data_IF_399183669814
#
_entry.id   IF_399183669814
#
_cell.length_a   1.000
_cell.length_b   1.000
_cell.length_c   1.000
_cell.angle_alpha   90.00
_cell.angle_beta   90.00
_cell.angle_gamma   90.00
#
_symmetry.space_group_name_H-M   'P 1'
#
loop_
_entity.id
_entity.type
_entity.pdbx_description
1 polymer ?
#
# COMPACT_ATOMS: atom_id res chain seq x y z
N UNK A 1 30.33 15.84 -23.33
CA UNK A 1 30.65 15.03 -24.08
C UNK A 1 30.35 13.61 -24.04
N UNK A 2 29.63 13.17 -25.23
CA UNK A 2 28.90 11.88 -25.23
C UNK A 2 28.04 11.62 -26.99
N UNK A 3 27.41 10.26 -26.60
CA UNK A 3 26.69 10.31 -27.59
C UNK A 3 25.51 9.64 -26.74
N UNK A 4 23.99 10.01 -27.46
CA UNK A 4 23.12 9.30 -27.34
C UNK A 4 22.56 8.40 -28.65
N UNK A 5 21.98 7.13 -28.31
CA UNK A 5 21.27 6.57 -29.80
C UNK A 5 20.48 6.07 -29.39
N UNK A 6 19.10 5.80 -30.65
CA UNK A 6 17.95 5.22 -30.25
C UNK A 6 17.92 3.89 -31.22
N UNK A 7 17.50 2.89 -30.58
CA UNK A 7 17.38 1.57 -31.25
C UNK A 7 18.57 1.07 -31.89
N UNK A 8 18.85 0.58 -32.76
CA UNK A 8 19.43 0.38 -34.29
C UNK A 8 20.10 1.34 -35.35
N UNK A 9 18.84 2.81 -35.28
CA UNK A 9 18.77 3.55 -36.27
C UNK A 9 19.90 4.28 -36.24
N UNK A 10 20.99 4.17 -34.74
CA UNK A 10 21.81 5.06 -34.99
C UNK A 10 22.08 6.43 -34.07
N UNK A 11 22.45 7.46 -34.11
CA UNK A 11 22.95 8.86 -33.28
C UNK A 11 21.47 9.54 -33.36
N UNK A 12 21.04 10.07 -32.03
CA UNK A 12 19.66 11.05 -31.66
C UNK A 12 20.61 11.90 -30.86
N UNK A 13 19.46 13.32 -31.14
CA UNK A 13 19.13 14.30 -30.22
C UNK A 13 18.96 13.78 -28.78
N UNK A 14 18.83 13.59 -27.63
CA UNK A 14 17.98 13.90 -26.52
C UNK A 14 18.27 14.91 -25.46
N UNK A 15 16.78 15.37 -24.99
CA UNK A 15 16.81 15.74 -23.87
C UNK A 15 16.30 15.27 -22.02
N UNK A 16 16.81 15.90 -21.74
CA UNK A 16 16.48 15.03 -20.14
C UNK A 16 16.11 16.53 -19.45
N UNK A 17 14.72 15.77 -18.98
CA UNK A 17 14.20 17.34 -17.44
C UNK A 17 14.57 16.80 -16.11
N UNK A 18 15.18 17.88 -15.79
CA UNK A 18 16.03 17.24 -14.16
C UNK A 18 14.51 18.04 -13.77
N UNK A 19 13.92 17.44 -12.46
CA UNK A 19 12.77 18.14 -12.14
C UNK A 19 13.77 18.47 -10.56
N UNK A 20 12.81 19.65 -9.74
CA UNK A 20 13.55 20.18 -8.70
C UNK A 20 12.95 19.33 -7.49
N UNK A 21 14.36 19.26 -6.39
CA UNK A 21 14.08 18.31 -5.11
C UNK A 21 13.11 18.60 -4.37
N UNK A 22 11.77 17.39 -4.27
CA UNK A 22 10.98 17.35 -3.68
C UNK A 22 9.85 18.17 -4.44
N UNK A 23 9.57 18.40 -5.48
CA UNK A 23 8.76 18.66 -6.38
C UNK A 23 8.14 17.65 -6.92
N UNK A 24 6.73 17.87 -7.56
CA UNK A 24 5.59 16.62 -7.89
C UNK A 24 6.07 16.35 -9.09
N UNK A 25 6.38 14.83 -9.02
CA UNK A 25 6.72 14.50 -10.62
C UNK A 25 5.38 14.56 -11.66
N UNK A 26 3.95 13.93 -11.16
CA UNK A 26 2.71 13.98 -11.59
C UNK A 26 2.88 15.46 -12.09
N UNK A 27 2.39 16.21 -11.50
CA UNK A 27 2.67 18.16 -11.74
C UNK A 27 3.68 18.17 -12.73
N UNK A 28 5.04 18.21 -12.74
CA UNK A 28 6.04 18.35 -13.60
C UNK A 28 5.63 18.03 -14.82
N UNK A 29 5.41 16.49 -14.32
CA UNK A 29 5.54 15.85 -16.18
C UNK A 29 4.14 16.29 -16.92
N UNK A 30 3.41 16.35 -16.17
CA UNK A 30 1.93 17.47 -17.02
C UNK A 30 2.11 18.34 -17.49
N UNK A 31 2.62 19.18 -16.82
CA UNK A 31 3.10 20.52 -17.07
C UNK A 31 3.95 20.79 -18.51
N UNK A 32 5.18 19.81 -18.28
CA UNK A 32 5.98 19.39 -19.51
C UNK A 32 5.24 18.81 -20.49
N UNK A 33 4.34 17.78 -20.57
CA UNK A 33 3.55 17.62 -21.68
C UNK A 33 2.63 18.59 -22.37
N UNK A 34 2.01 19.22 -21.43
CA UNK A 34 1.22 20.41 -22.33
C UNK A 34 2.39 21.74 -22.75
N UNK A 35 4.10 21.69 -22.34
CA UNK A 35 4.83 22.44 -23.07
C UNK A 35 5.37 21.99 -24.18
N UNK A 36 5.24 20.38 -24.51
CA UNK A 36 5.93 20.06 -25.35
C UNK A 36 4.82 19.85 -26.61
N UNK A 37 3.33 19.78 -26.22
CA UNK A 37 2.29 19.69 -27.27
C UNK A 37 2.70 21.12 -28.09
N UNK A 38 2.67 22.23 -26.77
CA UNK A 38 3.10 23.52 -27.75
C UNK A 38 4.37 23.86 -28.68
N UNK A 39 5.21 22.92 -28.44
CA UNK A 39 6.74 23.37 -29.25
C UNK A 39 6.48 22.07 -30.20
N UNK A 40 5.92 21.27 -30.07
CA UNK A 40 5.58 20.15 -31.52
C UNK A 40 5.22 20.92 -32.62
N UNK A 41 4.05 22.29 -32.36
CA UNK A 41 3.47 22.93 -33.55
C UNK A 41 4.72 23.95 -34.07
N UNK A 42 5.90 24.37 -33.38
CA UNK A 42 7.04 24.52 -33.95
C UNK A 42 8.17 24.42 -34.95
N UNK A 43 7.65 22.94 -34.52
CA UNK A 43 9.19 22.40 -34.86
C UNK A 43 9.16 22.40 -36.24
N UNK A 44 10.31 22.51 -37.00
CA UNK A 44 10.34 22.17 -38.57
C UNK A 44 10.22 20.90 -38.65
N UNK A 45 9.91 20.60 -40.04
CA UNK A 45 8.97 19.18 -41.28
C UNK A 45 10.22 18.48 -40.59
N UNK A 46 10.25 17.30 -40.10
CA UNK A 46 11.29 15.93 -40.39
C UNK A 46 11.74 16.24 -38.79
N UNK A 47 11.66 16.77 -38.05
CA UNK A 47 11.38 16.23 -36.44
C UNK A 47 10.50 16.15 -35.93
N UNK A 48 10.92 14.48 -35.14
CA UNK A 48 9.89 14.05 -34.64
C UNK A 48 10.36 13.76 -32.94
N UNK A 49 9.51 14.23 -32.14
CA UNK A 49 9.49 14.16 -30.80
C UNK A 49 9.23 13.15 -29.79
N UNK A 50 9.81 12.15 -29.50
CA UNK A 50 9.15 10.89 -29.00
C UNK A 50 9.83 10.73 -27.54
N UNK A 51 9.03 10.49 -26.52
CA UNK A 51 8.91 10.10 -25.30
C UNK A 51 9.79 9.25 -25.03
N UNK A 52 10.92 8.55 -23.98
CA UNK A 52 11.71 7.73 -24.14
C UNK A 52 11.36 6.90 -22.63
N UNK A 53 11.67 7.52 -21.35
CA UNK A 53 11.19 7.71 -19.96
C UNK A 53 10.27 8.86 -19.68
N UNK A 54 9.06 7.92 -18.85
CA UNK A 54 7.83 8.70 -18.34
C UNK A 54 7.53 8.14 -16.72
N UNK A 55 8.18 8.91 -15.94
CA UNK A 55 8.35 8.47 -14.33
C UNK A 55 6.60 8.23 -14.05
N UNK A 56 5.50 9.37 -14.37
CA UNK A 56 4.22 9.03 -14.31
C UNK A 56 3.65 7.19 -15.07
N UNK A 57 4.03 7.37 -15.63
CA UNK A 57 3.16 5.66 -15.96
C UNK A 57 3.45 4.83 -14.68
N UNK A 58 4.83 4.67 -14.08
CA UNK A 58 5.21 3.81 -12.97
C UNK A 58 4.15 4.54 -11.67
N UNK A 59 3.83 6.03 -11.47
CA UNK A 59 3.30 6.44 -10.10
C UNK A 59 1.63 5.97 -10.59
N UNK A 60 1.05 6.41 -11.51
CA UNK A 60 -0.03 6.00 -12.03
C UNK A 60 -0.89 4.38 -12.02
N UNK A 61 0.25 3.62 -12.74
CA UNK A 61 -0.27 2.30 -12.26
C UNK A 61 -0.04 1.71 -10.76
N UNK A 62 1.06 2.78 -10.00
CA UNK A 62 1.03 2.07 -8.69
C UNK A 62 -0.31 2.70 -7.70
N UNK A 63 -0.74 4.04 -8.03
CA UNK A 63 -1.79 4.83 -7.61
C UNK A 63 -3.20 4.01 -7.66
N UNK A 64 -3.12 3.84 -9.46
CA UNK A 64 -4.24 2.73 -9.80
C UNK A 64 -4.36 1.27 -8.93
N UNK A 65 -3.73 0.84 -8.78
CA UNK A 65 -3.14 -0.77 -8.15
C UNK A 65 -3.92 -0.61 -6.19
N UNK A 66 -3.35 0.63 -6.31
CA UNK A 66 -3.50 0.92 -4.50
C UNK A 66 -5.16 1.02 -4.25
N UNK A 67 -5.42 1.77 -5.37
CA UNK A 67 -6.73 2.65 -5.22
C UNK A 67 -7.87 1.30 -5.50
N UNK A 68 -7.31 0.61 -6.25
CA UNK A 68 -8.19 -0.99 -6.42
C UNK A 68 -8.21 -1.56 -5.31
N UNK A 69 -6.95 -1.94 -4.93
CA UNK A 69 -6.74 -2.70 -3.26
C UNK A 69 -7.48 -1.84 -2.20
N UNK A 70 -7.32 -1.13 -2.35
CA UNK A 70 -8.03 -0.13 -0.81
C UNK A 70 -9.67 -0.36 -0.97
N UNK A 71 -10.53 -0.06 -2.35
CA UNK A 71 -11.67 -0.59 -2.19
C UNK A 71 -11.99 -2.08 -2.38
N UNK A 72 -11.41 -3.04 -2.98
CA UNK A 72 -11.64 -4.57 -2.77
C UNK A 72 -11.41 -5.10 -1.46
N UNK A 73 -10.23 -4.51 -0.69
CA UNK A 73 -10.01 -4.54 0.57
C UNK A 73 -11.01 -3.77 1.37
N UNK A 74 -11.78 -2.62 1.23
CA UNK A 74 -12.25 -2.20 2.25
C UNK A 74 -13.99 -3.26 1.77
N UNK A 75 -14.21 -3.69 0.81
CA UNK A 75 -15.53 -3.94 0.27
C UNK A 75 -15.23 -5.62 0.81
N UNK A 76 -14.17 -6.05 1.08
CA UNK A 76 -14.24 -7.42 1.72
C UNK A 76 -14.32 -7.44 3.65
N UNK A 77 -13.56 -6.19 4.30
CA UNK A 77 -14.08 -5.92 5.31
C UNK A 77 -15.18 -5.81 5.55
N UNK A 78 -15.94 -4.87 5.19
CA UNK A 78 -17.35 -4.63 5.11
C UNK A 78 -18.07 -5.96 4.99
N UNK A 79 -18.38 -6.53 3.98
CA UNK A 79 -18.86 -8.27 3.99
C UNK A 79 -18.43 -8.87 5.12
N UNK A 80 -16.91 -9.23 5.67
CA UNK A 80 -16.73 -10.24 6.79
C UNK A 80 -17.31 -9.15 7.84
N UNK A 81 -17.66 -7.80 8.22
CA UNK A 81 -18.37 -7.40 9.35
C UNK A 81 -19.79 -7.66 9.39
N UNK A 82 -20.49 -7.31 7.76
CA UNK A 82 -21.97 -7.82 8.39
C UNK A 82 -22.25 -9.25 8.20
N UNK A 83 -21.15 -10.05 7.96
CA UNK A 83 -21.73 -11.27 7.93
C UNK A 83 -21.28 -11.89 9.67
N UNK A 84 -20.59 -12.01 10.35
CA UNK A 84 -20.16 -11.47 11.77
C UNK A 84 -20.83 -11.02 12.80
N UNK A 85 -21.35 -9.66 11.97
CA UNK A 85 -21.90 -8.89 13.37
C UNK A 85 -23.66 -9.61 12.80
N UNK A 86 -24.00 -9.79 11.71
CA UNK A 86 -25.29 -10.34 11.47
C UNK A 86 -26.07 -9.43 11.66
N UNK A 87 -25.86 -8.06 11.41
CA UNK A 87 -27.13 -6.71 11.58
C UNK A 87 -26.07 -6.10 10.45
N UNK A 88 -26.72 -5.45 9.18
CA UNK A 88 -26.38 -4.80 8.10
C UNK A 88 -25.77 -3.19 8.92
N UNK A 89 -27.15 -3.16 9.51
CA UNK A 89 -26.55 -1.39 9.98
C UNK A 89 -25.26 -1.49 10.59
N UNK A 90 -25.59 -2.64 11.97
CA UNK A 90 -24.27 -2.52 13.08
C UNK A 90 -22.66 -2.66 11.68
N UNK A 91 -22.83 -3.20 10.60
CA UNK A 91 -21.90 -3.65 9.48
C UNK A 91 -21.80 -2.13 9.08
N UNK A 92 -22.68 -1.36 8.52
CA UNK A 92 -22.39 -0.29 7.98
C UNK A 92 -22.13 0.80 8.53
N UNK A 93 -22.33 0.65 10.03
CA UNK A 93 -21.67 1.84 10.96
C UNK A 93 -20.32 1.96 10.82
N UNK A 94 -19.66 0.73 11.31
CA UNK A 94 -17.86 0.27 11.26
C UNK A 94 -17.52 0.67 9.72
N UNK A 95 -18.54 -0.04 8.86
CA UNK A 95 -17.82 0.91 7.46
C UNK A 95 -17.53 1.84 7.12
N UNK A 96 -18.68 2.73 7.88
CA UNK A 96 -18.30 4.08 7.22
C UNK A 96 -17.51 4.65 8.32
N UNK A 97 -16.51 4.29 9.21
CA UNK A 97 -15.37 4.64 9.61
C UNK A 97 -14.33 4.75 8.88
N UNK A 98 -14.01 3.49 8.10
CA UNK A 98 -12.93 3.68 7.13
C UNK A 98 -12.79 5.06 6.38
N UNK A 99 -13.34 5.67 5.73
CA UNK A 99 -13.62 6.46 4.71
C UNK A 99 -13.46 8.32 5.70
N UNK A 100 -13.94 7.76 6.83
CA UNK A 100 -13.65 9.10 7.58
C UNK A 100 -11.92 9.22 8.30
N UNK A 101 -11.84 8.33 8.84
CA UNK A 101 -10.34 7.72 9.24
C UNK A 101 -9.20 7.92 7.95
N UNK A 102 -9.65 7.44 6.82
CA UNK A 102 -8.68 7.90 5.63
C UNK A 102 -8.55 9.58 5.11
N UNK A 103 -10.34 10.06 5.39
CA UNK A 103 -10.18 11.47 5.07
C UNK A 103 -8.95 12.12 6.08
N UNK A 104 -9.66 11.84 7.32
CA UNK A 104 -8.91 12.70 8.20
C UNK A 104 -6.58 11.97 8.20
N UNK A 105 -6.71 10.72 7.95
CA UNK A 105 -4.94 10.39 7.36
C UNK A 105 -4.52 11.35 6.30
N UNK A 106 -5.49 11.76 5.15
CA UNK A 106 -5.16 12.64 4.36
C UNK A 106 -5.10 13.92 4.47
N UNK A 107 -5.74 14.34 5.23
CA UNK A 107 -5.34 15.67 5.99
C UNK A 107 -4.48 16.33 6.34
N UNK A 108 -4.35 14.81 7.73
CA UNK A 108 -2.96 15.37 8.41
C UNK A 108 -1.73 15.11 7.30
N UNK A 109 -1.72 14.15 6.22
CA UNK A 109 -0.13 13.55 5.70
C UNK A 109 -0.16 15.38 4.89
N UNK A 110 -1.20 15.55 4.21
CA UNK A 110 -1.02 17.34 3.83
C UNK A 110 -0.72 18.05 4.66
N UNK A 111 -1.05 18.49 5.95
CA UNK A 111 -0.29 19.19 6.85
C UNK A 111 0.63 18.95 7.47
N UNK A 112 2.04 17.90 7.24
CA UNK A 112 2.64 17.34 7.60
C UNK A 112 3.78 17.11 6.21
N UNK A 113 3.50 16.86 5.01
CA UNK A 113 3.78 17.44 3.90
C UNK A 113 4.25 15.82 3.55
N UNK A 114 3.95 14.94 4.16
CA UNK A 114 3.68 13.35 4.18
C UNK A 114 3.50 12.92 2.29
N UNK A 115 3.97 12.68 1.42
CA UNK A 115 3.42 12.57 0.31
C UNK A 115 3.04 11.17 0.04
N UNK A 116 1.50 11.39 -0.77
CA UNK A 116 1.28 10.28 -1.05
C UNK A 116 1.55 9.41 -2.14
N UNK A 117 2.67 8.30 -2.00
CA UNK A 117 3.26 7.53 -2.68
C UNK A 117 2.64 5.73 -2.17
N UNK A 118 3.30 5.17 -2.91
CA UNK A 118 2.82 3.30 -3.18
C UNK A 118 3.54 3.26 -1.37
N UNK A 119 4.38 3.51 -1.09
CA UNK A 119 4.66 3.08 0.19
C UNK A 119 3.99 3.81 1.38
N UNK A 120 3.60 4.93 1.30
CA UNK A 120 2.22 5.55 2.08
C UNK A 120 1.03 4.43 2.25
N UNK A 121 0.41 4.65 1.06
CA UNK A 121 -0.79 4.32 1.37
C UNK A 121 -1.33 2.98 1.25
N UNK A 122 0.22 2.32 0.83
CA UNK A 122 0.26 0.46 0.70
C UNK A 122 0.19 0.23 2.23
N UNK A 123 0.33 0.97 3.01
CA UNK A 123 0.70 0.22 4.69
C UNK A 123 -1.03 0.42 5.45
N UNK A 124 -1.81 1.36 4.82
CA UNK A 124 -3.14 1.31 5.25
C UNK A 124 -3.51 0.10 5.76
N UNK A 125 -3.74 -0.69 6.93
CA UNK A 125 -4.62 -1.88 7.08
C UNK A 125 -5.48 -1.09 7.64
N UNK A 126 -6.93 -1.75 7.19
CA UNK A 126 -7.98 -1.66 7.41
C UNK A 126 -8.56 -2.25 9.01
N UNK A 127 -7.86 -3.46 9.05
CA UNK A 127 -8.21 -4.54 10.13
C UNK A 127 -7.88 -3.11 11.57
N UNK A 128 -6.62 -2.95 11.67
CA UNK A 128 -6.65 -2.10 12.27
C UNK A 128 -7.24 -0.70 12.85
N UNK A 129 -7.66 -0.04 11.51
CA UNK A 129 -8.61 1.66 11.31
C UNK A 129 -10.01 0.97 11.97
N UNK A 130 -10.37 -0.78 11.66
CA UNK A 130 -11.66 -0.45 12.09
C UNK A 130 -12.01 -1.04 13.33
N UNK A 131 -10.86 -1.73 14.17
CA UNK A 131 -10.75 -2.38 15.25
C UNK A 131 -11.36 -2.03 16.66
N UNK A 132 -11.17 -0.48 16.67
CA UNK A 132 -12.13 -0.24 18.01
C UNK A 132 -13.20 0.16 17.78
N UNK A 133 -13.64 0.70 16.38
CA UNK A 133 -15.25 0.73 16.28
C UNK A 133 -16.10 -0.68 16.41
N UNK A 134 -15.33 -1.25 15.86
CA UNK A 134 -15.69 -2.62 15.61
C UNK A 134 -16.35 -3.39 17.52
N UNK A 135 -15.11 -3.25 18.44
CA UNK A 135 -15.43 -3.57 19.78
C UNK A 135 -16.58 -2.76 20.51
N UNK A 136 -16.60 -1.43 20.10
CA UNK A 136 -17.40 -0.60 20.47
C UNK A 136 -19.24 -1.10 19.74
N UNK A 137 -18.86 -1.71 18.40
CA UNK A 137 -20.81 -2.08 18.17
C UNK A 137 -20.79 -3.21 18.55
N UNK A 138 -19.80 -3.87 18.13
CA UNK A 138 -20.34 -5.19 18.57
C UNK A 138 -21.03 -5.65 19.99
N UNK A 139 -20.00 -4.93 21.39
CA UNK A 139 -20.70 -4.57 22.68
C UNK A 139 -22.14 -4.15 22.80
N UNK A 140 -22.48 -3.31 21.81
CA UNK A 140 -23.60 -2.67 21.63
C UNK A 140 -24.89 -3.38 21.39
N UNK A 141 -24.51 -4.16 20.29
CA UNK A 141 -25.26 -5.01 20.05
C UNK A 141 -26.07 -6.54 20.86
N UNK A 142 -24.55 -6.59 21.27
CA UNK A 142 -24.41 -7.42 22.31
C UNK A 142 -25.30 -7.48 23.19
N UNK A 143 -24.87 -6.41 24.19
CA UNK A 143 -25.85 -5.48 25.21
C UNK A 143 -27.35 -5.03 24.61
N UNK A 144 -27.20 -4.84 23.46
CA UNK A 144 -28.82 -4.65 23.24
C UNK A 144 -29.74 -6.06 23.01
N UNK A 145 -28.71 -6.74 22.39
CA UNK A 145 -29.99 -8.23 22.04
C UNK A 145 -29.98 -9.23 23.47
N UNK A 146 -28.98 -9.09 24.57
CA UNK A 146 -28.83 -10.21 25.21
C UNK A 146 -29.61 -9.48 26.55
N UNK A 147 -29.49 -8.33 27.05
CA UNK A 147 -29.66 -7.75 28.24
C UNK A 147 -31.10 -7.30 28.49
N UNK A 148 -31.54 -6.41 27.17
CA UNK A 148 -32.89 -5.95 26.97
C UNK A 148 -34.01 -6.83 26.66
N UNK A 149 -35.02 -7.02 27.17
CA UNK A 149 -35.91 -8.40 27.18
C UNK A 149 -37.77 -7.36 26.74
N UNK A 150 -37.15 -5.84 26.52
CA UNK A 150 -38.24 -5.02 26.16
C UNK A 150 -38.37 -5.10 24.90
N UNK A 151 -39.51 -5.12 23.95
CA UNK A 151 -39.96 -4.81 22.63
C UNK A 151 -39.62 -3.56 21.97
N UNK A 152 -39.27 -2.84 22.83
CA UNK A 152 -39.07 -1.16 22.21
C UNK A 152 -38.50 -0.05 22.78
N UNK A 153 -36.99 0.22 22.68
CA UNK A 153 -36.46 1.29 23.49
C UNK A 153 -37.03 3.01 22.91
N UNK A 154 -37.00 3.84 23.76
CA UNK A 154 -37.21 5.33 23.52
C UNK A 154 -35.81 5.78 23.28
N UNK A 155 -35.74 7.05 22.61
CA UNK A 155 -34.45 7.33 22.11
C UNK A 155 -33.37 7.86 23.16
N UNK A 156 -34.12 8.14 24.54
CA UNK A 156 -33.57 8.54 25.64
C UNK A 156 -33.20 7.78 26.35
N UNK A 157 -33.50 6.20 26.37
CA UNK A 157 -33.14 5.09 26.79
C UNK A 157 -31.85 4.87 26.09
N UNK A 158 -32.02 4.48 24.39
CA UNK A 158 -30.77 4.50 23.78
C UNK A 158 -29.83 5.09 23.78
N UNK A 159 -29.90 6.21 24.23
CA UNK A 159 -28.29 7.51 24.39
C UNK A 159 -27.92 7.06 25.72
N UNK A 160 -28.94 6.78 26.48
CA UNK A 160 -28.27 6.55 27.82
C UNK A 160 -27.82 5.60 28.23
N UNK A 161 -28.11 3.96 27.23
CA UNK A 161 -27.63 2.76 26.96
C UNK A 161 -26.74 2.80 26.45
N UNK A 162 -26.32 3.86 25.10
CA UNK A 162 -25.39 3.50 24.13
C UNK A 162 -24.21 4.21 24.70
N UNK A 163 -24.24 5.34 25.31
CA UNK A 163 -23.18 6.06 26.55
C UNK A 163 -22.49 5.40 27.47
N UNK A 164 -23.89 4.32 28.18
CA UNK A 164 -23.15 3.34 29.26
C UNK A 164 -22.39 2.55 29.08
N UNK A 165 -22.41 1.52 27.81
CA UNK A 165 -22.16 0.84 27.60
C UNK A 165 -20.98 1.40 26.33
N UNK A 166 -20.90 2.45 25.90
CA UNK A 166 -19.43 2.75 24.94
C UNK A 166 -18.64 3.14 25.66
N UNK A 167 -18.91 3.87 27.28
CA UNK A 167 -17.78 4.33 27.81
C UNK A 167 -17.62 3.42 28.53
N UNK A 168 -18.04 1.86 29.38
CA UNK A 168 -16.98 0.90 29.24
C UNK A 168 -16.24 0.16 28.50
N UNK A 169 -16.52 0.15 27.35
CA UNK A 169 -15.62 -0.55 26.37
C UNK A 169 -14.38 0.30 25.40
N UNK A 170 -14.74 1.96 25.48
CA UNK A 170 -13.77 3.08 25.22
C UNK A 170 -12.47 2.24 25.81
N UNK A 171 -12.28 2.49 27.21
CA UNK A 171 -11.10 2.21 28.04
C UNK A 171 -10.20 1.02 27.48
N UNK A 172 -10.40 -0.30 27.46
CA UNK A 172 -10.12 -1.30 26.37
C UNK A 172 -9.62 -1.22 25.19
N UNK A 173 -10.51 -0.33 24.45
CA UNK A 173 -11.00 0.05 22.89
C UNK A 173 -9.33 1.03 22.68
N UNK A 174 -9.67 1.39 23.59
CA UNK A 174 -8.34 3.05 23.58
C UNK A 174 -6.88 2.65 23.48
N UNK A 175 -7.33 1.78 24.71
CA UNK A 175 -5.60 1.07 25.05
C UNK A 175 -5.22 0.43 24.62
N UNK A 176 -5.52 -0.61 24.05
CA UNK A 176 -5.17 -1.48 22.50
C UNK A 176 -4.94 -0.29 21.25
N UNK A 177 -5.62 0.71 20.55
CA UNK A 177 -5.26 1.93 19.66
C UNK A 177 -3.78 2.36 20.36
N UNK A 178 -3.90 2.76 21.57
CA UNK A 178 -2.55 3.17 22.21
C UNK A 178 -1.39 2.11 22.04
N UNK A 179 -1.53 0.93 22.15
CA UNK A 179 -0.32 0.25 22.36
C UNK A 179 0.42 -0.06 20.98
N UNK A 180 -0.69 0.08 19.89
CA UNK A 180 -0.66 0.19 18.20
C UNK A 180 0.46 1.07 17.69
N UNK A 181 -0.37 2.64 18.43
CA UNK A 181 0.71 3.37 18.12
C UNK A 181 1.77 3.42 18.72
N UNK A 182 2.29 2.79 19.87
CA UNK A 182 3.51 2.73 20.17
C UNK A 182 4.25 2.18 19.62
N UNK A 183 4.16 1.01 19.23
CA UNK A 183 4.75 -0.06 18.39
C UNK A 183 5.23 0.60 16.91
N UNK A 184 4.63 1.45 16.32
CA UNK A 184 5.08 2.19 15.18
C UNK A 184 6.02 3.41 15.56
N UNK A 185 5.91 3.78 17.00
CA UNK A 185 6.72 5.29 17.57
C UNK A 185 8.34 4.52 17.04
N UNK A 186 9.02 3.39 17.24
CA UNK A 186 10.15 3.10 17.08
C UNK A 186 10.74 3.27 15.12
N UNK A 187 10.06 2.81 14.43
CA UNK A 187 9.99 3.28 13.54
C UNK A 187 10.43 5.16 12.37
N UNK A 188 9.90 5.58 13.56
CA UNK A 188 10.44 7.14 13.31
C UNK A 188 11.38 7.44 13.74
N UNK A 189 12.40 6.45 14.22
CA UNK A 189 13.79 6.88 14.66
C UNK A 189 14.85 6.49 13.48
N UNK A 190 14.23 6.03 13.13
CA UNK A 190 15.27 5.38 11.99
C UNK A 190 15.92 6.06 10.65
N UNK A 191 17.13 6.07 10.70
CA UNK A 191 17.80 7.23 9.77
C UNK A 191 18.16 6.59 8.50
N UNK A 192 18.85 6.93 7.89
CA UNK A 192 19.48 6.96 6.34
C UNK A 192 18.44 6.64 5.56
N UNK A 193 18.72 5.46 4.99
CA UNK A 193 17.70 5.13 3.53
C UNK A 193 16.20 4.57 4.07
N UNK A 194 16.21 3.54 5.22
CA UNK A 194 15.39 2.55 5.82
C UNK A 194 14.58 3.96 6.64
N UNK A 195 14.94 5.21 7.00
CA UNK A 195 13.60 5.89 7.84
C UNK A 195 13.17 6.85 6.44
N UNK A 196 13.73 7.02 5.38
CA UNK A 196 13.10 7.56 4.23
C UNK A 196 11.94 7.16 3.80
N UNK A 197 12.37 5.44 3.57
CA UNK A 197 11.51 4.48 3.26
C UNK A 197 10.32 4.41 4.21
N UNK A 198 10.09 3.74 5.34
CA UNK A 198 9.99 3.79 6.15
C UNK A 198 8.88 4.52 7.33
N UNK A 199 9.46 5.91 7.44
CA UNK A 199 8.69 6.82 8.05
C UNK A 199 7.70 8.02 7.43
N UNK A 200 7.52 7.84 6.08
CA UNK A 200 6.26 8.06 5.67
C UNK A 200 5.02 7.12 5.84
N UNK A 201 5.29 5.72 5.55
CA UNK A 201 4.43 4.55 5.94
C UNK A 201 4.52 5.09 7.83
N UNK A 202 5.14 4.95 8.64
CA UNK A 202 4.77 5.17 10.15
C UNK A 202 3.93 5.78 10.59
N UNK A 203 3.92 7.22 9.96
CA UNK A 203 3.03 8.71 9.52
C UNK A 203 1.49 8.18 9.13
N UNK A 204 1.39 7.75 8.00
CA UNK A 204 0.53 7.75 7.64
C UNK A 204 -0.96 6.73 8.40
N UNK A 205 -0.21 5.55 8.70
CA UNK A 205 -0.82 5.02 9.99
C UNK A 205 -1.05 5.10 10.87
N UNK A 206 -0.19 5.83 11.45
CA UNK A 206 -0.33 6.69 12.82
C UNK A 206 -1.50 7.55 12.94
N UNK A 207 -1.38 8.37 11.51
CA UNK A 207 -2.29 9.51 11.72
C UNK A 207 -4.16 9.20 11.20
N UNK A 208 -3.83 7.69 10.35
CA UNK A 208 -5.04 6.97 10.23
C UNK A 208 -5.67 6.30 12.03
N UNK A 209 -4.98 5.59 12.44
CA UNK A 209 -5.02 5.12 14.08
C UNK A 209 -5.80 6.09 14.88
N UNK A 210 -5.26 7.08 14.54
CA UNK A 210 -5.50 8.95 15.19
C UNK A 210 -6.92 9.37 15.40
N UNK A 211 -7.36 9.52 13.35
CA UNK A 211 -8.02 9.84 13.20
C UNK A 211 -9.82 8.72 13.78
N UNK A 212 -9.54 7.12 13.05
CA UNK A 212 -10.07 5.79 13.84
C UNK A 212 -10.55 6.20 15.16
N UNK A 213 -9.63 6.55 16.27
CA UNK A 213 -9.57 6.94 17.46
C UNK A 213 -10.49 7.79 18.09
N UNK A 214 -9.99 8.99 17.28
CA UNK A 214 -11.11 10.03 17.69
C UNK A 214 -12.20 9.82 16.80
N UNK A 215 -12.96 9.26 16.04
CA UNK A 215 -13.91 8.56 15.57
C UNK A 215 -14.89 7.25 16.36
N UNK A 216 -13.99 6.71 16.90
CA UNK A 216 -14.32 5.55 18.10
C UNK A 216 -15.05 6.25 18.95
N UNK A 217 -14.06 7.55 19.55
CA UNK A 217 -14.56 7.76 20.70
C UNK A 217 -16.03 8.87 20.08
N UNK A 218 -16.45 9.70 19.19
CA UNK A 218 -16.94 10.72 19.42
C UNK A 218 -18.27 9.87 18.19
N UNK A 219 -18.15 9.66 17.07
CA UNK A 219 -18.55 8.97 16.16
C UNK A 219 -19.63 7.94 16.06
N UNK A 220 -18.57 7.24 16.85
CA UNK A 220 -19.51 5.45 16.36
C UNK A 220 -20.08 5.33 17.46
N UNK A 221 -20.06 5.90 18.54
CA UNK A 221 -21.37 5.66 19.64
C UNK A 221 -22.81 6.76 19.52
N UNK A 222 -22.12 7.67 19.00
CA UNK A 222 -23.37 8.92 18.55
C UNK A 222 -24.53 8.22 17.08
N UNK A 223 -23.60 7.46 16.05
CA UNK A 223 -24.36 6.89 15.45
C UNK A 223 -24.68 5.66 15.37
N UNK A 224 -24.20 5.03 16.29
CA UNK A 224 -25.16 3.34 17.00
C UNK A 224 -26.28 4.47 17.36
N UNK A 225 -26.49 5.23 18.39
CA UNK A 225 -27.83 5.63 18.96
C UNK A 225 -28.67 6.07 18.36
N UNK A 226 -27.91 6.42 16.84
CA UNK A 226 -29.05 6.86 15.50
C UNK A 226 -29.72 5.81 15.00
N UNK A 227 -28.72 5.39 14.31
CA UNK A 227 -29.29 3.86 13.49
C UNK A 227 -29.43 2.75 13.50
N UNK A 228 -28.55 2.25 15.06
CA UNK A 228 -29.23 1.11 15.61
C UNK A 228 -31.05 0.95 15.89
N UNK A 229 -31.35 -0.60 15.57
CA UNK A 229 -32.81 -1.03 15.90
C UNK A 229 -33.31 -0.36 16.83
N UNK A 230 -34.31 0.45 17.47
CA UNK A 230 -34.84 0.34 18.68
C UNK A 230 -35.76 -0.65 18.95
N UNK A 231 -36.22 -1.34 17.53
CA UNK A 231 -36.71 -2.71 17.96
C UNK A 231 -35.86 -4.14 17.87
N UNK A 232 -35.57 -4.51 18.66
CA UNK A 232 -35.25 -5.80 19.46
C UNK A 232 -35.92 -7.03 18.99
N UNK A 233 -35.33 -7.84 17.99
CA UNK A 233 -36.14 -8.83 16.80
C UNK A 233 -35.21 -9.87 17.93
N UNK A 234 -35.65 -10.92 18.71
CA UNK A 234 -35.29 -11.59 19.13
C UNK A 234 -34.99 -13.03 18.17
N UNK A 235 -35.07 -12.54 16.93
CA UNK A 235 -34.41 -14.06 15.83
C UNK A 235 -32.83 -14.37 15.90
N UNK A 236 -32.63 -15.44 16.31
CA UNK A 236 -31.22 -15.53 16.16
C UNK A 236 -31.02 -15.55 15.00
N UNK A 237 -29.80 -14.35 15.13
CA UNK A 237 -29.02 -13.76 13.65
C UNK A 237 -28.07 -15.23 12.57
N UNK A 238 -28.13 -15.07 11.81
CA UNK A 238 -26.90 -15.88 11.02
C UNK A 238 -25.56 -16.20 11.71
N UNK A 239 -25.32 -14.94 12.45
CA UNK A 239 -24.17 -14.51 13.30
C UNK A 239 -24.18 -15.43 14.50
N UNK A 240 -25.32 -15.76 15.02
CA UNK A 240 -25.52 -16.39 16.51
C UNK A 240 -25.31 -18.03 16.26
N UNK A 241 -25.56 -17.99 15.58
CA UNK A 241 -26.27 -19.46 15.06
C UNK A 241 -24.64 -20.18 14.40
N UNK A 242 -23.52 -19.46 13.52
CA UNK A 242 -22.30 -19.33 13.60
C UNK A 242 -21.04 -19.22 14.82
N UNK A 243 -21.74 -18.62 15.50
CA UNK A 243 -20.94 -18.43 17.18
C UNK A 243 -21.32 -19.57 17.76
N UNK A 244 -22.40 -20.57 17.92
CA UNK A 244 -22.69 -21.38 18.74
C UNK A 244 -22.00 -22.60 18.11
N UNK A 245 -21.86 -22.85 16.84
CA UNK A 245 -21.26 -24.04 16.05
C UNK A 245 -19.46 -23.47 16.62
N UNK A 246 -19.16 -22.51 15.93
CA UNK A 246 -17.51 -22.33 16.90
C UNK A 246 -17.42 -22.59 18.05
N UNK A 247 -18.21 -21.82 19.34
CA UNK A 247 -18.17 -22.24 20.67
C UNK A 247 -18.56 -23.66 21.12
N UNK A 248 -19.21 -24.34 20.37
CA UNK A 248 -19.46 -25.98 20.56
C UNK A 248 -18.13 -26.73 20.11
N UNK A 249 -17.26 -26.25 19.63
CA UNK A 249 -15.89 -26.90 18.97
C UNK A 249 -14.89 -26.08 20.23
N UNK A 250 -14.78 -24.76 20.39
CA UNK A 250 -14.11 -24.11 21.00
C UNK A 250 -13.88 -24.41 22.79
N UNK A 251 -15.21 -24.82 22.82
CA UNK A 251 -15.52 -24.92 24.38
C UNK A 251 -14.64 -26.26 24.94
N UNK A 252 -14.47 -27.34 24.60
CA UNK A 252 -14.27 -28.84 24.88
C UNK A 252 -13.21 -28.12 24.92
N UNK A 253 -12.42 -27.96 23.63
CA UNK A 253 -10.95 -27.42 23.38
C UNK A 253 -9.72 -26.99 24.49
N UNK A 254 -10.58 -25.83 24.76
CA UNK A 254 -10.49 -24.83 25.76
C UNK A 254 -10.55 -25.80 27.36
N UNK A 255 -11.71 -26.31 27.89
CA UNK A 255 -11.83 -27.20 28.90
C UNK A 255 -10.32 -28.36 29.03
N UNK A 256 -9.99 -28.67 28.10
CA UNK A 256 -9.10 -29.72 27.71
C UNK A 256 -7.61 -29.26 27.81
N UNK A 257 -7.62 -28.38 27.32
CA UNK A 257 -6.49 -27.27 27.51
C UNK A 257 -6.04 -26.69 28.78
N UNK A 258 -6.88 -26.06 29.34
CA UNK A 258 -7.17 -25.69 31.13
C UNK A 258 -6.00 -26.72 32.18
N UNK A 259 -7.26 -27.56 31.43
CA UNK A 259 -6.82 -29.31 32.06
C UNK A 259 -5.49 -29.23 32.41
N UNK A 260 -4.63 -29.32 31.19
CA UNK A 260 -2.97 -29.50 31.30
C UNK A 260 -2.16 -28.37 30.71
N UNK A 261 -1.97 -27.45 31.74
CA UNK A 261 -1.75 -26.03 31.18
C UNK A 261 0.27 -26.47 31.18
N UNK A 262 0.51 -27.37 31.91
CA UNK A 262 2.34 -27.73 31.65
C UNK A 262 2.48 -27.98 30.52
N UNK A 263 1.13 -28.79 29.30
CA UNK A 263 1.68 -29.25 28.09
C UNK A 263 1.50 -28.39 26.91
N UNK A 264 0.47 -27.37 27.69
CA UNK A 264 0.40 -26.11 26.30
C UNK A 264 1.82 -25.19 26.55
N UNK A 265 2.14 -24.99 27.46
CA UNK A 265 3.40 -24.39 28.08
C UNK A 265 4.55 -24.91 27.39
N UNK A 266 4.56 -25.88 27.17
CA UNK A 266 5.98 -26.85 26.71
C UNK A 266 5.78 -26.77 25.11
N UNK A 267 4.51 -26.96 24.39
CA UNK A 267 4.33 -26.75 23.23
C UNK A 267 4.58 -25.52 22.36
N UNK A 268 4.25 -24.37 23.51
CA UNK A 268 4.13 -23.28 23.01
C UNK A 268 5.53 -22.78 23.04
N UNK A 269 6.36 -22.76 23.94
CA UNK A 269 8.13 -23.15 23.91
C UNK A 269 8.56 -23.46 23.29
N UNK A 270 8.12 -24.90 22.34
CA UNK A 270 8.54 -26.10 21.48
C UNK A 270 8.39 -25.22 20.23
N UNK A 271 7.34 -24.34 19.68
CA UNK A 271 6.94 -23.97 18.94
C UNK A 271 7.87 -22.59 19.06
N UNK A 272 7.95 -21.98 20.07
CA UNK A 272 8.71 -20.68 19.74
C UNK A 272 10.29 -21.11 19.11
N UNK A 273 11.04 -22.11 19.92
CA UNK A 273 12.09 -22.59 19.31
C UNK A 273 12.27 -22.83 17.75
N UNK A 274 11.39 -23.94 17.70
CA UNK A 274 11.14 -23.70 16.16
C UNK A 274 10.94 -22.56 15.05
N UNK A 275 10.68 -21.87 15.54
CA UNK A 275 10.12 -20.15 15.01
C UNK A 275 11.42 -19.41 15.06
N UNK A 276 12.24 -19.33 16.06
CA UNK A 276 13.86 -18.97 16.22
C UNK A 276 14.92 -19.96 15.20
N UNK A 277 14.97 -20.99 15.11
CA UNK A 277 15.47 -21.97 14.28
C UNK A 277 15.06 -21.41 12.69
N UNK A 278 13.48 -21.54 12.93
CA UNK A 278 13.28 -21.25 11.14
C UNK A 278 14.04 -19.74 10.64
N UNK A 279 14.11 -18.30 11.75
CA UNK A 279 14.64 -17.37 11.38
C UNK A 279 15.94 -17.21 11.35
N UNK A 280 16.67 -18.14 11.96
CA UNK A 280 17.89 -18.12 11.37
C UNK A 280 18.34 -18.88 9.50
N UNK A 281 17.49 -19.48 9.33
CA UNK A 281 17.68 -19.80 7.96
C UNK A 281 16.92 -19.22 6.83
N UNK A 282 16.42 -17.89 7.25
CA UNK A 282 15.95 -16.94 6.01
C UNK A 282 16.88 -15.89 5.85
N UNK A 283 16.76 -15.98 4.33
CA UNK A 283 17.95 -14.85 4.01
C UNK A 283 17.49 -13.50 4.61
N UNK A 284 18.19 -12.44 4.52
CA UNK A 284 17.92 -11.09 4.13
C UNK A 284 18.03 -10.17 2.93
N UNK A 285 17.00 -9.27 2.74
CA UNK A 285 17.16 -8.82 1.25
C UNK A 285 16.91 -7.34 2.28
N UNK A 286 17.31 -6.01 1.69
CA UNK A 286 17.54 -5.11 2.43
C UNK A 286 15.98 -4.49 1.82
N UNK A 287 16.01 -4.75 0.83
CA UNK A 287 14.59 -3.95 0.36
C UNK A 287 14.19 -4.92 -0.84
N UNK A 288 12.55 -5.35 -1.29
CA UNK A 288 12.40 -6.13 -2.23
C UNK A 288 12.55 -5.33 -3.55
N UNK A 289 12.72 -6.27 -4.65
CA UNK A 289 13.01 -5.21 -5.92
C UNK A 289 11.43 -5.12 -6.37
N UNK A 290 11.49 -3.61 -6.57
CA UNK A 290 10.20 -3.28 -7.70
C UNK A 290 10.29 -3.25 -8.84
N UNK A 291 9.29 -3.84 -9.36
CA UNK A 291 9.17 -4.32 -10.73
C UNK A 291 9.03 -2.65 -11.55
N UNK A 292 9.68 -1.84 -11.72
CA UNK A 292 9.38 -0.70 -12.31
C UNK A 292 8.96 -0.73 -13.86
N UNK A 293 8.69 -2.04 -14.46
CA UNK A 293 8.85 -2.14 -15.83
C UNK A 293 9.52 -1.67 -16.96
N UNK A 294 10.30 -0.59 -16.81
CA UNK A 294 11.58 -0.70 -17.36
C UNK A 294 13.13 -0.86 -16.83
N UNK A 295 13.77 -1.40 -17.76
CA UNK A 295 15.60 -1.73 -17.10
C UNK A 295 16.43 -0.78 -17.49
N UNK A 296 17.51 -0.65 -16.31
CA UNK A 296 18.48 0.52 -16.63
C UNK A 296 19.77 -0.32 -16.84
N UNK A 297 20.13 -0.68 -18.09
CA UNK A 297 21.54 -1.47 -17.45
C UNK A 297 22.91 -0.62 -18.00
N UNK A 298 23.63 -1.00 -17.06
CA UNK A 298 25.09 -0.01 -16.85
C UNK A 298 25.67 -1.08 -17.95
N UNK A 299 26.27 -0.77 -19.05
CA UNK A 299 27.52 -1.56 -19.54
C UNK A 299 28.79 -0.62 -19.94
N UNK A 300 29.91 -1.00 -19.63
CA UNK A 300 31.23 -0.96 -19.85
C UNK A 300 32.03 -1.43 -20.44
N UNK A 301 32.79 -1.03 -21.63
CA UNK A 301 34.25 -1.09 -22.54
C UNK A 301 35.29 -1.04 -21.70
N UNK A 302 36.15 -1.54 -21.87
CA UNK A 302 37.64 -1.46 -21.66
C UNK A 302 37.73 0.06 -21.52
N UNK A 303 38.55 0.64 -20.07
CA UNK A 303 39.10 1.60 -20.15
C UNK A 303 40.07 2.04 -21.39
N UNK A 304 40.24 3.37 -22.11
CA UNK A 304 40.75 3.54 -23.14
C UNK A 304 39.79 3.47 -24.46
N UNK A 305 38.75 2.55 -24.18
CA UNK A 305 38.13 2.61 -25.73
C UNK A 305 37.44 3.79 -26.36
N UNK A 306 37.22 4.10 -27.63
CA UNK A 306 36.69 5.52 -28.24
C UNK A 306 35.81 5.65 -28.27
N UNK A 307 35.09 6.71 -28.16
CA UNK A 307 33.53 6.72 -28.26
C UNK A 307 33.00 6.40 -29.77
N UNK A 308 33.77 6.34 -30.86
CA UNK A 308 32.94 5.37 -31.96
C UNK A 308 32.59 4.16 -31.65
N UNK A 309 34.00 3.19 -31.09
CA UNK A 309 33.77 2.23 -30.42
C UNK A 309 32.67 1.45 -29.73
N UNK A 310 32.61 2.88 -28.69
CA UNK A 310 31.17 2.54 -27.75
C UNK A 310 29.92 2.68 -28.52
N UNK A 311 30.01 3.51 -29.17
CA UNK A 311 28.80 3.47 -29.79
C UNK A 311 28.46 1.81 -30.78
N UNK A 312 29.43 1.63 -31.23
CA UNK A 312 29.05 0.75 -32.51
C UNK A 312 28.88 -0.78 -31.36
N UNK A 313 29.83 -0.98 -30.22
CA UNK A 313 29.31 -1.78 -29.77
C UNK A 313 27.96 -1.92 -28.96
N UNK A 314 27.43 -0.85 -28.30
CA UNK A 314 26.52 -0.34 -27.75
C UNK A 314 25.09 -0.65 -28.93
N UNK A 315 24.90 -0.24 -30.32
CA UNK A 315 24.44 -0.59 -31.57
C UNK A 315 24.29 -2.06 -32.00
N UNK A 316 25.26 -2.65 -31.66
CA UNK A 316 25.41 -3.98 -32.30
C UNK A 316 24.27 -4.69 -31.20
N UNK A 317 24.49 -4.36 -29.50
CA UNK A 317 24.27 -4.96 -28.15
C UNK A 317 22.30 -4.70 -28.51
N UNK A 318 22.37 -3.49 -28.69
CA UNK A 318 21.05 -3.17 -28.81
C UNK A 318 20.02 -3.86 -30.04
N UNK A 319 20.56 -3.88 -31.06
CA UNK A 319 20.06 -4.48 -32.11
C UNK A 319 19.86 -6.22 -31.77
N UNK A 320 20.89 -7.10 -31.15
CA UNK A 320 21.01 -8.20 -30.37
C UNK A 320 19.76 -8.23 -29.49
N UNK A 321 19.41 -7.48 -28.50
CA UNK A 321 18.36 -7.40 -27.81
C UNK A 321 16.93 -6.62 -28.27
N UNK A 322 16.59 -6.27 -29.78
CA UNK A 322 15.30 -6.42 -30.49
C UNK A 322 15.05 -7.20 -31.38
N UNK A 323 16.14 -8.23 -31.84
CA UNK A 323 16.10 -9.01 -32.61
C UNK A 323 15.67 -10.33 -31.93
N UNK A 324 16.30 -10.25 -30.78
CA UNK A 324 15.91 -11.97 -30.16
C UNK A 324 14.83 -11.30 -28.96
N UNK A 325 14.52 -10.74 -28.35
CA UNK A 325 13.41 -10.07 -27.55
C UNK A 325 11.90 -9.55 -27.76
N UNK A 326 10.86 -9.91 -28.71
CA UNK A 326 9.93 -9.48 -28.92
C UNK A 326 9.19 -8.09 -27.72
N UNK A 327 9.63 -8.47 -26.62
CA UNK A 327 9.17 -7.62 -26.03
C UNK A 327 9.38 -6.38 -25.59
N UNK A 328 10.66 -6.24 -25.96
CA UNK A 328 11.21 -4.39 -25.94
C UNK A 328 10.50 -3.89 -27.15
N UNK A 329 10.00 -2.67 -26.30
CA UNK A 329 9.51 -1.74 -27.22
C UNK A 329 10.84 -0.36 -27.61
N UNK A 330 11.56 0.18 -27.30
CA UNK A 330 12.53 0.80 -26.93
C UNK A 330 13.54 0.75 -26.90
N UNK A 331 14.73 1.06 -26.98
CA UNK A 331 15.84 1.05 -26.53
C UNK A 331 16.46 2.49 -26.10
N UNK A 332 17.26 2.82 -25.84
CA UNK A 332 17.92 4.41 -25.36
C UNK A 332 18.91 4.10 -24.71
N UNK A 333 20.19 4.54 -25.38
CA UNK A 333 21.38 4.50 -24.93
C UNK A 333 22.22 5.59 -25.07
N UNK A 334 23.07 5.89 -24.07
CA UNK A 334 23.32 7.10 -23.43
C UNK A 334 24.76 6.89 -23.23
N UNK A 335 25.93 7.38 -23.67
CA UNK A 335 27.45 7.40 -23.57
C UNK A 335 28.31 8.36 -23.41
N UNK A 336 28.77 8.48 -22.25
CA UNK A 336 29.77 9.17 -22.04
C UNK A 336 29.16 10.60 -20.92
N UNK A 337 29.37 11.71 -20.44
CA UNK A 337 28.59 12.67 -19.54
C UNK A 337 28.36 13.72 -20.27
N UNK A 338 26.74 13.69 -19.91
CA UNK A 338 26.09 14.69 -20.23
C UNK A 338 26.08 16.32 -20.20
N UNK A 339 25.45 16.90 -20.63
CA UNK A 339 25.83 18.63 -20.58
C UNK A 339 25.84 19.45 -18.87
N UNK A 340 25.29 18.38 -18.54
CA UNK A 340 25.14 18.55 -16.62
C UNK A 340 25.76 17.69 -15.78
N UNK A 341 26.63 18.84 -14.64
CA UNK A 341 27.38 18.28 -13.46
C UNK A 341 26.85 16.92 -12.50
N UNK A 342 25.72 16.60 -12.80
CA UNK A 342 25.28 15.31 -11.95
C UNK A 342 25.18 14.01 -12.22
N UNK A 343 25.95 14.04 -13.69
CA UNK A 343 25.98 12.86 -14.38
C UNK A 343 27.44 13.08 -15.29
N UNK A 344 28.46 12.84 -14.66
CA UNK A 344 29.79 12.34 -15.19
C UNK A 344 30.25 10.99 -15.32
N UNK A 345 29.72 10.76 -16.67
CA UNK A 345 29.88 9.31 -17.10
C UNK A 345 31.36 9.30 -18.20
N UNK A 346 32.22 8.89 -18.07
CA UNK A 346 33.18 8.18 -18.77
C UNK A 346 32.70 7.90 -20.17
N UNK A 347 33.73 8.49 -21.33
CA UNK A 347 32.96 7.40 -22.82
C UNK A 347 32.67 5.71 -22.92
N UNK A 348 33.58 5.43 -22.06
CA UNK A 348 33.42 4.02 -21.98
C UNK A 348 32.44 3.55 -21.32
N UNK A 349 31.60 4.57 -20.75
CA UNK A 349 30.46 3.51 -20.14
C UNK A 349 29.30 4.24 -20.57
N UNK A 350 28.24 3.52 -20.20
CA UNK A 350 26.92 3.67 -21.05
C UNK A 350 25.76 3.31 -20.63
N UNK A 351 24.83 3.72 -20.36
CA UNK A 351 23.40 3.61 -19.38
C UNK A 351 22.47 3.88 -20.67
N UNK A 352 21.98 1.62 -20.90
CA UNK A 352 21.56 1.61 -21.62
C UNK A 352 19.69 1.47 -20.65
N UNK A 353 18.60 2.37 -21.60
CA UNK A 353 17.36 2.52 -20.84
C UNK A 353 16.66 1.22 -21.87
N UNK A 354 15.91 0.34 -21.41
CA UNK A 354 14.97 -0.57 -22.42
C UNK A 354 13.76 -0.53 -22.01
N UNK A 355 12.99 0.05 -22.46
CA UNK A 355 11.35 0.22 -22.09
C UNK A 355 11.00 -1.60 -22.89
N UNK A 356 10.27 -2.10 -21.99
CA UNK A 356 9.07 -2.91 -22.43
C UNK A 356 7.69 -2.63 -22.67
N UNK A 357 7.26 -3.30 -23.56
CA UNK A 357 5.95 -3.57 -23.49
C UNK A 357 4.87 -3.66 -22.61
N UNK A 358 3.58 -3.10 -22.66
CA UNK A 358 2.87 -2.94 -21.65
C UNK A 358 2.65 -4.60 -21.34
N UNK A 359 2.74 -5.10 -19.73
CA UNK A 359 2.24 -6.52 -19.66
C UNK A 359 0.86 -6.66 -19.89
N UNK A 360 0.64 -7.33 -20.47
CA UNK A 360 -0.64 -7.75 -20.68
C UNK A 360 -1.52 -8.96 -19.48
N UNK A 361 -2.52 -8.77 -18.77
CA UNK A 361 -3.27 -8.85 -17.78
C UNK A 361 -3.47 -10.38 -18.47
N UNK A 362 -3.64 -11.13 -19.18
CA UNK A 362 -3.93 -12.52 -19.44
C UNK A 362 -2.85 -13.44 -19.66
N UNK A 363 -1.69 -13.20 -19.51
CA UNK A 363 -0.28 -13.85 -19.53
C UNK A 363 -0.31 -14.09 -17.66
N UNK A 364 -0.49 -13.27 -16.97
CA UNK A 364 0.07 -13.49 -15.57
C UNK A 364 -0.56 -14.87 -14.83
N UNK A 365 -1.54 -15.11 -15.36
CA UNK A 365 -1.67 -16.56 -14.83
C UNK A 365 -0.91 -17.34 -14.77
N UNK A 366 0.14 -17.54 -15.47
CA UNK A 366 1.14 -18.78 -16.20
C UNK A 366 2.43 -18.58 -15.44
N UNK A 367 2.89 -17.26 -15.16
CA UNK A 367 4.32 -16.88 -14.80
C UNK A 367 4.80 -16.42 -13.52
N UNK A 368 3.40 -16.13 -12.75
CA UNK A 368 3.85 -16.07 -11.17
C UNK A 368 4.02 -16.85 -10.61
N UNK A 369 4.51 -18.05 -10.74
CA UNK A 369 4.65 -19.34 -10.12
C UNK A 369 6.35 -20.27 -10.43
N UNK A 370 7.20 -19.20 -11.34
CA UNK A 370 7.98 -20.45 -11.69
C UNK A 370 9.92 -19.43 -11.28
N UNK A 371 9.29 -18.80 -10.71
CA UNK A 371 10.38 -17.81 -9.94
C UNK A 371 10.70 -17.48 -8.63
N UNK A 372 10.74 -18.89 -7.82
CA UNK A 372 11.10 -18.57 -6.39
C UNK A 372 11.84 -19.97 -5.79
#
# INVERSE_FOLDING_TARGET
YGAMTYRDQGEVSGAVVLMLKGANASAVVKDLNLKMEEIRKTLPEGIVVETFLERTKMVNNAISTVKKNLVEGALIVVFVLVFFLGNLRAGLIVASVIPLAMLFAITMMNLFGVSGNLMSLGAIDFGLIVDGAVIIVEALVHRLSHVMKNNRIKQDQMDAEVSGAASRMMSPAVFGQVIILIVYLPILTLVGIEGKMFSPMAKTVSFALIGAFILSLTYVPMISALFLSKKLSHKESWADKMMRILQRGYGPLLSQSLRKPALIIIITLALFVVSVFALTRLGGEFIPELEEGDFAVDARLLTGSSLTKTIEATQLATKLLQDNYPEVEKIVTRIGASEIPTDPMPIEMTDIIISLKPKSPLIDGFIAKSTY
#
